data_IF_802185215600
#
_entry.id   IF_802185215600
#
_cell.length_a   1.000
_cell.length_b   1.000
_cell.length_c   1.000
_cell.angle_alpha   90.00
_cell.angle_beta   90.00
_cell.angle_gamma   90.00
#
_symmetry.space_group_name_H-M   'P 1'
#
loop_
_entity.id
_entity.type
_entity.pdbx_description
1 polymer ?
#
# COMPACT_ATOMS: atom_id res chain seq x y z
N UNK A 1 5.68 17.97 -9.22
CA UNK A 1 6.70 18.47 -7.63
C UNK A 1 6.71 16.65 -7.56
N UNK A 2 8.08 16.62 -7.30
CA UNK A 2 8.07 14.97 -6.84
C UNK A 2 8.64 15.34 -4.69
N UNK A 3 7.77 14.24 -4.04
CA UNK A 3 7.63 14.53 -2.73
C UNK A 3 8.20 13.19 -2.33
N UNK A 4 9.33 13.49 -1.34
CA UNK A 4 10.25 12.33 -0.37
C UNK A 4 10.15 12.41 0.85
N UNK A 5 10.42 11.07 0.97
CA UNK A 5 10.92 11.46 2.49
C UNK A 5 12.45 11.45 3.16
N UNK A 6 12.59 11.24 3.68
CA UNK A 6 13.90 12.08 4.34
C UNK A 6 14.61 10.94 4.90
N UNK A 7 14.60 10.06 3.55
CA UNK A 7 15.77 8.84 3.39
C UNK A 7 17.00 9.11 3.28
N UNK A 8 17.97 8.55 3.99
CA UNK A 8 19.38 9.08 3.43
C UNK A 8 19.91 8.61 2.71
N UNK A 9 19.53 8.11 1.66
CA UNK A 9 19.54 7.02 0.50
C UNK A 9 19.29 7.83 -0.56
N UNK A 10 18.45 9.05 -0.29
CA UNK A 10 18.01 9.88 -1.34
C UNK A 10 19.27 10.73 -1.83
N UNK A 11 19.13 11.25 -3.21
CA UNK A 11 20.34 12.49 -3.60
C UNK A 11 20.15 13.86 -3.29
N UNK A 12 20.72 14.88 -3.06
CA UNK A 12 19.91 16.20 -2.69
C UNK A 12 19.21 16.63 -3.70
N UNK A 13 17.69 17.10 -2.84
CA UNK A 13 16.99 17.82 -3.72
C UNK A 13 17.04 18.45 -5.26
N UNK A 14 18.45 19.43 -4.94
CA UNK A 14 18.69 20.31 -6.00
C UNK A 14 19.47 19.59 -7.24
N UNK A 15 19.68 18.22 -6.91
CA UNK A 15 20.05 17.48 -8.37
C UNK A 15 19.24 16.98 -8.70
N UNK A 16 17.65 16.79 -8.20
CA UNK A 16 17.07 16.34 -8.51
C UNK A 16 15.69 16.91 -9.50
N UNK A 17 16.15 17.53 -10.32
CA UNK A 17 15.76 18.31 -11.23
C UNK A 17 16.11 17.85 -12.58
N UNK A 18 14.37 17.92 -13.14
CA UNK A 18 14.66 17.65 -14.46
C UNK A 18 13.64 18.27 -15.10
N UNK A 19 13.69 19.36 -16.24
CA UNK A 19 12.75 19.93 -16.55
C UNK A 19 11.76 21.00 -16.03
N UNK A 20 10.51 20.66 -16.08
CA UNK A 20 9.75 21.25 -14.78
C UNK A 20 9.46 20.50 -13.54
N UNK A 21 10.05 19.42 -13.19
CA UNK A 21 9.77 18.44 -12.30
C UNK A 21 10.83 18.79 -11.33
N UNK A 22 10.58 19.33 -9.81
CA UNK A 22 11.32 19.72 -8.61
C UNK A 22 11.13 18.75 -7.59
N UNK A 23 12.34 18.52 -7.33
CA UNK A 23 12.11 17.33 -5.57
C UNK A 23 12.08 18.17 -4.31
N UNK A 24 10.87 17.80 -3.54
CA UNK A 24 10.62 18.65 -2.38
C UNK A 24 10.67 17.47 -0.83
N UNK A 25 11.70 17.69 0.17
CA UNK A 25 11.49 16.48 1.55
C UNK A 25 9.78 17.13 1.90
N UNK A 26 9.52 15.69 2.31
CA UNK A 26 8.69 15.96 3.68
C UNK A 26 9.15 16.51 4.96
N UNK A 27 8.16 17.22 5.78
CA UNK A 27 8.98 17.49 7.51
C UNK A 27 9.76 16.64 7.55
N UNK A 28 10.44 16.26 8.58
CA UNK A 28 10.84 15.27 9.19
C UNK A 28 10.08 15.09 10.63
N UNK A 29 10.33 13.71 10.87
CA UNK A 29 9.77 13.02 11.91
C UNK A 29 8.04 12.97 11.91
N UNK A 30 7.47 13.81 10.79
CA UNK A 30 6.13 13.56 10.22
C UNK A 30 5.92 12.75 8.93
N UNK A 31 6.95 12.46 8.66
CA UNK A 31 6.68 11.67 7.38
C UNK A 31 4.93 10.47 7.19
N UNK A 32 5.45 9.59 8.29
CA UNK A 32 4.74 8.57 8.20
C UNK A 32 3.22 9.05 8.38
N UNK A 33 2.61 10.19 9.22
CA UNK A 33 2.00 10.64 9.64
C UNK A 33 0.88 11.41 7.93
N UNK A 34 1.63 11.99 7.33
CA UNK A 34 1.18 12.86 6.09
C UNK A 34 1.71 12.12 4.72
N UNK A 35 2.70 10.96 4.84
CA UNK A 35 3.34 10.58 3.24
C UNK A 35 1.87 10.34 2.59
N UNK A 36 1.79 10.34 1.47
CA UNK A 36 0.51 9.70 1.31
C UNK A 36 0.20 8.38 0.66
N UNK A 37 1.71 7.64 0.60
CA UNK A 37 1.43 6.14 0.01
C UNK A 37 1.30 5.42 1.67
N UNK A 38 1.88 5.82 2.98
CA UNK A 38 1.61 5.45 4.01
C UNK A 38 -0.07 5.43 4.38
N UNK A 39 -0.54 6.70 3.97
CA UNK A 39 -2.11 7.39 4.34
C UNK A 39 -3.80 6.36 3.75
N UNK A 40 -2.78 5.31 3.27
CA UNK A 40 -3.75 3.79 2.96
C UNK A 40 -3.23 2.93 1.67
N UNK A 41 -2.74 3.44 1.06
CA UNK A 41 -2.13 3.00 -0.42
C UNK A 41 -1.26 1.43 -0.36
N UNK A 42 -0.36 1.57 0.94
CA UNK A 42 0.47 0.75 0.98
C UNK A 42 -0.51 -0.51 1.65
N UNK A 43 -1.34 -0.22 2.57
CA UNK A 43 -2.45 -0.76 2.90
C UNK A 43 -3.09 -1.62 2.07
N UNK A 44 -4.22 -1.12 1.62
CA UNK A 44 -4.78 -1.56 -0.02
C UNK A 44 -4.07 -2.22 -0.55
N UNK A 45 -2.89 -1.88 -0.87
CA UNK A 45 -2.27 -3.07 -1.88
C UNK A 45 -1.87 -4.02 -1.28
N UNK A 46 -1.42 -4.23 0.02
CA UNK A 46 -0.80 -5.08 0.68
C UNK A 46 -1.87 -6.44 0.59
N UNK A 47 -3.31 -5.89 1.01
CA UNK A 47 -4.51 -6.35 1.20
C UNK A 47 -4.87 -7.02 0.16
N UNK A 48 -4.60 -7.14 -1.45
CA UNK A 48 -4.82 -7.33 -2.59
C UNK A 48 -3.94 -8.14 -2.56
N UNK A 49 -2.67 -7.92 -2.52
CA UNK A 49 -1.59 -8.51 -2.60
C UNK A 49 -1.53 -10.17 -1.93
N UNK A 50 -2.18 -9.54 -0.43
CA UNK A 50 -2.13 -11.06 0.55
C UNK A 50 -3.61 -12.10 -0.27
N UNK A 51 -4.81 -11.09 -0.73
CA UNK A 51 -5.96 -11.75 -1.22
C UNK A 51 -5.35 -12.41 -3.12
N UNK A 52 -4.28 -12.21 -3.60
CA UNK A 52 -4.15 -13.19 -4.82
C UNK A 52 -3.16 -14.10 -3.90
N UNK A 53 -2.40 -14.36 -3.03
CA UNK A 53 -1.94 -15.30 -3.03
C UNK A 53 -2.34 -16.60 -2.41
N UNK A 54 -3.56 -16.12 -1.28
CA UNK A 54 -4.12 -16.68 -0.78
C UNK A 54 -4.93 -17.66 -1.44
N UNK A 55 -5.66 -16.88 -2.57
CA UNK A 55 -6.44 -17.85 -3.84
C UNK A 55 -5.50 -18.70 -4.59
N UNK A 56 -4.34 -18.28 -4.82
CA UNK A 56 -3.26 -19.39 -5.50
C UNK A 56 -3.09 -20.19 -4.71
N UNK A 57 -3.20 -20.28 -3.29
CA UNK A 57 -2.70 -21.29 -2.48
C UNK A 57 -4.11 -21.83 -2.44
N UNK A 58 -5.43 -21.64 -1.90
CA UNK A 58 -6.52 -22.56 -2.09
C UNK A 58 -6.88 -23.05 -3.43
N UNK A 59 -6.22 -22.32 -4.69
CA UNK A 59 -6.57 -23.35 -6.18
C UNK A 59 -5.41 -24.08 -6.05
N UNK A 60 -4.11 -24.54 -5.34
CA UNK A 60 -2.98 -25.57 -5.60
C UNK A 60 -3.64 -26.12 -4.57
N UNK A 61 -3.70 -27.73 -5.27
CA UNK A 61 -3.32 -28.86 -4.75
C UNK A 61 -2.28 -29.48 -3.96
N UNK A 62 -1.71 -28.41 -2.88
CA UNK A 62 -0.95 -28.77 -2.12
C UNK A 62 -0.68 -28.12 -0.59
N UNK A 63 -0.34 -28.77 0.23
CA UNK A 63 0.05 -27.58 1.48
C UNK A 63 0.53 -26.33 1.60
N UNK A 64 0.27 -25.40 2.33
CA UNK A 64 1.12 -23.95 2.73
C UNK A 64 2.69 -24.22 2.36
N UNK A 65 3.44 -24.94 2.93
CA UNK A 65 4.87 -25.13 2.33
C UNK A 65 4.82 -25.31 1.13
N UNK A 66 4.49 -26.31 0.30
CA UNK A 66 4.71 -26.24 -0.71
C UNK A 66 4.42 -25.66 -1.98
N UNK A 67 3.11 -25.38 -1.59
CA UNK A 67 2.91 -23.63 -2.43
C UNK A 67 3.98 -22.82 -2.12
N UNK A 68 4.76 -22.35 -1.06
CA UNK A 68 5.72 -21.26 -0.54
C UNK A 68 6.76 -21.62 -1.31
N UNK A 69 7.37 -23.18 -1.71
CA UNK A 69 9.00 -23.27 -2.11
C UNK A 69 8.27 -23.02 -4.20
N UNK A 70 6.63 -23.20 -3.91
CA UNK A 70 7.05 -22.99 -5.83
C UNK A 70 6.76 -21.86 -6.25
N UNK A 71 6.09 -20.93 -5.15
CA UNK A 71 5.64 -19.57 -5.08
C UNK A 71 7.04 -18.79 -5.71
N UNK A 72 7.47 -18.73 -7.10
CA UNK A 72 7.91 -17.76 -7.41
C UNK A 72 8.21 -16.59 -7.76
N UNK A 73 9.49 -15.76 -7.98
CA UNK A 73 9.43 -14.16 -8.38
C UNK A 73 8.36 -13.46 -9.46
N UNK A 74 8.38 -14.47 -10.60
CA UNK A 74 7.39 -14.05 -11.40
C UNK A 74 6.28 -13.90 -10.79
N UNK A 75 5.79 -14.70 -9.91
CA UNK A 75 4.14 -14.94 -9.68
C UNK A 75 4.59 -13.96 -9.00
N UNK A 76 5.33 -13.44 -7.44
CA UNK A 76 4.72 -12.52 -6.89
C UNK A 76 5.43 -10.78 -7.65
N UNK A 77 5.73 -11.09 -8.69
CA UNK A 77 5.53 -9.62 -10.10
C UNK A 77 4.10 -9.54 -10.52
N UNK A 78 3.82 -10.51 -11.33
CA UNK A 78 1.79 -11.07 -11.57
C UNK A 78 1.26 -10.60 -10.05
N UNK A 79 1.44 -10.88 -8.83
CA UNK A 79 0.80 -10.67 -7.61
C UNK A 79 0.72 -8.86 -7.43
N UNK A 80 2.30 -8.42 -7.34
CA UNK A 80 2.22 -7.16 -7.48
C UNK A 80 0.90 -6.76 -8.63
N UNK A 81 1.17 -6.98 -9.84
CA UNK A 81 0.49 -5.90 -11.15
C UNK A 81 -1.07 -5.83 -10.75
N UNK A 82 -1.55 -7.37 -10.84
CA UNK A 82 -2.99 -7.63 -10.41
C UNK A 82 -3.04 -7.08 -8.88
N UNK A 83 -2.83 -6.44 -8.03
CA UNK A 83 -2.80 -5.86 -6.61
C UNK A 83 -2.74 -4.60 -7.39
N UNK A 84 -1.77 -3.88 -7.55
CA UNK A 84 -1.73 -2.46 -8.13
C UNK A 84 -2.88 -1.85 -8.62
N UNK A 85 -3.48 -2.98 -10.17
CA UNK A 85 -4.73 -2.76 -10.24
C UNK A 85 -5.76 -2.77 -10.22
N UNK A 86 -5.94 -3.05 -8.30
CA UNK A 86 -7.04 -3.13 -7.73
C UNK A 86 -7.20 -1.81 -6.92
N UNK A 87 -5.94 -1.57 -6.91
CA UNK A 87 -6.20 0.33 -5.99
C UNK A 87 -7.04 1.18 -6.83
N UNK A 88 -8.50 1.22 -6.03
CA UNK A 88 -8.77 2.21 -6.73
C UNK A 88 -8.63 3.89 -6.87
N UNK A 89 -8.81 4.82 -8.07
CA UNK A 89 -8.59 6.17 -8.20
C UNK A 89 -8.77 6.95 -6.79
N UNK A 90 -9.84 6.55 -6.21
CA UNK A 90 -10.61 7.44 -5.06
C UNK A 90 -9.94 7.03 -3.80
N UNK A 91 -9.01 5.46 -3.51
CA UNK A 91 -8.24 5.62 -2.48
C UNK A 91 -6.85 6.59 -2.78
N UNK A 92 -6.63 6.87 -3.97
CA UNK A 92 -5.26 7.22 -4.17
C UNK A 92 -5.47 9.20 -3.83
N UNK A 93 -6.50 8.93 -4.35
CA UNK A 93 -7.62 10.73 -4.02
C UNK A 93 -7.66 10.96 -2.82
N UNK A 94 -8.18 10.57 -1.45
CA UNK A 94 -8.57 10.04 -0.42
C UNK A 94 -7.17 10.17 0.70
N UNK A 95 -5.90 9.43 0.29
CA UNK A 95 -4.72 9.44 0.53
C UNK A 95 -3.43 10.87 0.37
N UNK A 96 -4.16 11.44 -0.09
CA UNK A 96 -3.69 13.33 -0.13
C UNK A 96 -4.32 14.17 0.80
N UNK A 97 -5.67 13.41 1.32
CA UNK A 97 -6.16 14.54 2.56
C UNK A 97 -5.72 15.14 3.46
N UNK A 98 -4.75 14.21 4.14
CA UNK A 98 -4.03 14.36 4.78
C UNK A 98 -2.58 16.05 4.85
N UNK A 99 -2.35 15.72 3.44
CA UNK A 99 -0.84 16.81 3.04
C UNK A 99 -1.42 17.70 2.38
N UNK A 100 -2.47 17.42 1.59
CA UNK A 100 -3.05 18.38 0.85
C UNK A 100 -4.58 18.40 0.66
N UNK A 101 -5.63 19.38 1.95
CA UNK A 101 -6.56 19.21 2.40
C UNK A 101 -7.55 19.88 0.81
N UNK A 102 -7.64 20.91 0.60
CA UNK A 102 -8.08 20.98 -0.78
C UNK A 102 -8.19 20.64 -2.14
N UNK A 103 -7.47 19.27 -2.20
CA UNK A 103 -7.73 18.72 -3.12
C UNK A 103 -8.57 17.43 -2.92
N UNK A 104 -9.29 17.17 -2.00
CA UNK A 104 -10.82 17.19 -2.21
C UNK A 104 -11.63 17.86 -1.82
N UNK A 105 -12.31 18.95 -2.77
CA UNK A 105 -12.89 19.59 -2.01
C UNK A 105 -14.69 19.14 -2.13
N UNK A 106 -15.08 18.04 -1.92
CA UNK A 106 -16.11 17.23 -2.15
C UNK A 106 -16.56 16.20 -2.15
N UNK A 107 -15.63 15.48 -0.70
CA UNK A 107 -16.58 13.81 0.02
C UNK A 107 -17.02 13.80 0.97
N UNK A 108 -17.63 15.27 1.24
CA UNK A 108 -18.03 15.73 2.78
C UNK A 108 -19.38 15.91 2.92
N UNK A 109 -19.89 15.35 1.69
CA UNK A 109 -21.68 15.35 1.77
C UNK A 109 -22.91 14.66 1.26
N UNK A 110 -21.89 13.27 1.67
CA UNK A 110 -23.09 11.62 1.34
C UNK A 110 -22.48 11.14 2.59
N UNK A 111 -23.47 10.45 3.05
CA UNK A 111 -23.49 9.03 4.13
C UNK A 111 -22.66 8.05 3.05
N UNK A 112 -22.01 8.35 2.79
CA UNK A 112 -21.75 7.03 2.19
C UNK A 112 -21.24 5.94 3.06
N UNK A 113 -22.22 5.06 3.94
CA UNK A 113 -22.38 3.83 4.49
C UNK A 113 -20.71 3.50 4.31
N UNK A 114 -20.12 3.39 5.75
CA UNK A 114 -18.58 3.06 6.17
C UNK A 114 -19.05 1.58 6.00
N UNK A 115 -19.90 0.98 5.81
CA UNK A 115 -20.45 -0.80 5.93
C UNK A 115 -18.99 -1.86 5.29
N UNK A 116 -18.69 -1.27 3.97
CA UNK A 116 -17.83 -2.17 3.82
C UNK A 116 -16.17 -1.75 4.11
N UNK A 117 -15.97 -0.50 4.41
CA UNK A 117 -14.48 -0.03 4.71
C UNK A 117 -14.69 -0.85 6.25
N UNK A 118 -15.79 -0.39 7.17
CA UNK A 118 -15.63 -1.05 8.64
C UNK A 118 -15.88 -2.12 8.74
N UNK A 119 -16.03 -3.16 7.98
CA UNK A 119 -16.07 -5.01 7.69
C UNK A 119 -14.81 -5.00 7.23
N UNK A 120 -13.99 -4.51 6.46
CA UNK A 120 -12.46 -4.75 5.58
C UNK A 120 -11.69 -4.27 7.06
N UNK A 121 -11.91 -3.37 7.91
CA UNK A 121 -10.75 -2.92 8.78
C UNK A 121 -11.06 -3.55 10.08
N UNK A 122 -12.25 -3.97 10.04
CA UNK A 122 -12.75 -5.23 11.80
C UNK A 122 -11.89 -6.76 10.89
N UNK A 123 -11.94 -7.36 9.89
CA UNK A 123 -12.05 -8.43 9.29
C UNK A 123 -10.21 -8.67 8.94
N UNK A 124 -9.90 -7.29 8.80
CA UNK A 124 -8.30 -6.76 8.56
C UNK A 124 -7.37 -6.93 10.22
N UNK A 125 -8.18 -6.47 11.05
CA UNK A 125 -7.74 -6.41 12.32
C UNK A 125 -7.71 -7.75 13.43
N UNK A 126 -8.59 -8.26 12.60
CA UNK A 126 -8.90 -9.98 13.20
C UNK A 126 -8.05 -10.22 12.76
N UNK A 127 -7.40 -10.44 11.00
CA UNK A 127 -6.46 -10.68 10.65
C UNK A 127 -4.89 -10.92 10.79
N UNK A 128 -4.64 -9.40 11.42
CA UNK A 128 -3.48 -9.09 11.76
C UNK A 128 -3.30 -9.76 13.27
N UNK A 129 -3.90 -9.83 14.43
CA UNK A 129 -4.27 -10.49 15.61
C UNK A 129 -3.58 -11.98 14.74
N UNK A 130 -3.60 -12.54 14.12
CA UNK A 130 -3.43 -14.04 13.34
C UNK A 130 -1.84 -13.79 12.82
N UNK A 131 -0.82 -13.46 13.18
CA UNK A 131 0.44 -13.66 12.69
C UNK A 131 0.68 -14.78 11.99
N UNK A 132 0.24 -14.66 10.60
CA UNK A 132 1.01 -15.54 9.78
C UNK A 132 2.12 -14.53 9.40
N UNK A 133 3.40 -15.63 9.47
CA UNK A 133 5.05 -14.93 9.64
C UNK A 133 5.20 -14.97 7.79
N UNK A 134 4.83 -14.31 6.98
CA UNK A 134 5.51 -14.24 5.69
C UNK A 134 6.86 -13.60 6.07
N UNK A 135 7.75 -14.70 5.61
CA UNK A 135 9.53 -14.33 5.45
C UNK A 135 9.65 -15.52 6.86
N UNK A 136 10.90 -16.38 6.46
CA UNK A 136 11.69 -17.10 7.44
C UNK A 136 12.08 -16.16 8.00
N UNK A 137 12.59 -16.11 9.18
CA UNK A 137 14.02 -15.16 9.57
C UNK A 137 14.74 -16.58 9.38
N UNK A 138 16.32 -15.99 8.60
CA UNK A 138 17.39 -17.05 8.50
C UNK A 138 18.40 -16.81 9.98
N UNK A 139 18.30 -17.76 10.48
CA UNK A 139 19.56 -17.80 11.50
C UNK A 139 20.82 -17.47 11.28
#
# INVERSE_FOLDING_TARGET
ILLLDNCRAHQPVDELVSGNIVATLLPPNVTSLIQPLDQRVIQNFKCFYRRSFIQGLLNADCDKTDFQKKFTVKDAVYAIALSWNQVKYTTLQKCWKKLWPAANPSLDLTPQTDKEENQQDTQFKFWMSLEVPIIPKSK
#
